data_IF_969198199721
#
_entry.id   IF_969198199721
#
_cell.length_a   1.000
_cell.length_b   1.000
_cell.length_c   1.000
_cell.angle_alpha   90.00
_cell.angle_beta   90.00
_cell.angle_gamma   90.00
#
_symmetry.space_group_name_H-M   'P 1'
#
loop_
_entity.id
_entity.type
_entity.pdbx_description
1 polymer ?
#
# COMPACT_ATOMS: atom_id res chain seq x y z
N UNK A 1 -15.71 7.14 -18.28
CA UNK A 1 -14.90 5.92 -17.85
C UNK A 1 -13.66 5.39 -17.16
N UNK A 2 -13.94 5.23 -16.13
CA UNK A 2 -12.76 5.65 -14.95
C UNK A 2 -12.03 4.29 -15.38
N UNK A 3 -10.58 4.53 -16.26
CA UNK A 3 -9.79 3.13 -16.36
C UNK A 3 -9.21 2.85 -15.24
N UNK A 4 -9.40 1.25 -14.63
CA UNK A 4 -9.03 0.82 -13.46
C UNK A 4 -7.56 0.18 -13.83
N UNK A 5 -6.82 1.35 -13.68
CA UNK A 5 -5.43 1.04 -14.56
C UNK A 5 -5.38 0.42 -12.46
N UNK A 6 -3.94 -1.07 -12.72
CA UNK A 6 -4.03 -1.46 -11.25
C UNK A 6 -3.00 -0.78 -11.17
N UNK A 7 -3.44 -0.53 -9.02
CA UNK A 7 -2.64 0.13 -7.99
C UNK A 7 -1.51 -0.39 -8.06
N UNK A 8 0.09 0.84 -8.46
CA UNK A 8 1.22 0.57 -8.47
C UNK A 8 1.66 0.13 -7.44
N UNK A 9 2.95 -0.54 -6.92
CA UNK A 9 3.56 -1.89 -5.98
C UNK A 9 3.46 -0.21 -4.31
N UNK A 10 3.69 0.77 -4.78
CA UNK A 10 4.19 1.57 -3.84
C UNK A 10 2.60 1.83 -3.25
N UNK A 11 1.59 2.45 -4.12
CA UNK A 11 0.26 2.59 -3.89
C UNK A 11 -0.46 1.26 -3.23
N UNK A 12 -0.14 0.07 -3.23
CA UNK A 12 -0.41 -1.06 -2.12
C UNK A 12 0.02 -0.88 -1.32
N UNK A 13 1.68 -0.27 -1.14
CA UNK A 13 2.07 -0.42 0.69
C UNK A 13 1.61 0.54 1.15
N UNK A 14 1.40 1.65 0.46
CA UNK A 14 0.37 2.86 1.04
C UNK A 14 -0.83 2.65 1.44
N UNK A 15 -1.71 1.41 0.92
CA UNK A 15 -3.26 1.43 1.43
C UNK A 15 -2.73 0.06 2.30
N UNK A 16 -1.61 -0.65 2.71
CA UNK A 16 -1.44 -1.56 3.67
C UNK A 16 -1.02 -0.71 4.63
N UNK A 17 -0.19 0.29 4.76
CA UNK A 17 0.23 1.14 6.13
C UNK A 17 -1.30 1.89 6.54
N UNK A 18 -2.08 2.38 6.20
CA UNK A 18 -3.16 2.71 6.28
C UNK A 18 -4.32 1.48 6.82
N UNK A 19 -4.13 -0.06 6.69
CA UNK A 19 -5.01 -1.19 6.86
C UNK A 19 -4.54 -0.89 8.55
N UNK A 20 -3.39 -0.64 8.85
CA UNK A 20 -3.22 -1.15 10.40
C UNK A 20 -4.10 0.05 11.39
N UNK A 21 -4.18 1.59 11.13
CA UNK A 21 -5.06 1.92 11.38
C UNK A 21 -5.65 2.90 10.75
N UNK A 22 -7.04 2.19 10.42
CA UNK A 22 -7.89 2.91 9.08
C UNK A 22 -8.90 3.89 9.40
N UNK A 23 -9.11 4.12 10.43
CA UNK A 23 -9.72 5.33 11.11
C UNK A 23 -9.52 6.49 11.39
N UNK A 24 -8.16 6.34 11.49
CA UNK A 24 -7.05 7.29 11.79
C UNK A 24 -6.52 7.77 10.78
N UNK A 25 -6.83 9.66 10.99
CA UNK A 25 -6.15 10.50 10.17
C UNK A 25 -4.36 10.70 9.86
N UNK A 26 -4.03 10.44 9.25
CA UNK A 26 -2.56 10.02 9.17
C UNK A 26 -1.69 11.48 8.13
N UNK A 27 -1.21 12.11 8.28
CA UNK A 27 0.05 13.38 7.53
C UNK A 27 0.67 12.14 6.31
N UNK A 28 0.93 12.82 5.54
CA UNK A 28 1.63 12.45 4.17
C UNK A 28 2.90 12.06 4.71
N UNK A 29 3.70 13.04 5.48
CA UNK A 29 4.80 13.28 6.09
C UNK A 29 5.27 11.45 6.55
N UNK A 30 4.15 10.99 7.92
CA UNK A 30 4.32 10.23 8.44
C UNK A 30 4.70 9.17 7.58
N UNK A 31 3.11 9.17 6.26
CA UNK A 31 3.77 8.07 5.24
C UNK A 31 4.62 7.64 4.34
N UNK A 32 5.59 9.28 4.47
CA UNK A 32 6.71 8.89 3.62
C UNK A 32 7.86 8.31 4.25
N UNK A 33 7.69 8.73 5.39
CA UNK A 33 8.53 7.68 6.34
C UNK A 33 8.44 6.36 6.73
N UNK A 34 7.58 5.69 6.38
CA UNK A 34 6.82 4.22 7.09
C UNK A 34 7.07 3.61 5.71
N UNK A 35 6.62 4.21 4.61
CA UNK A 35 6.46 3.60 3.30
C UNK A 35 8.26 3.49 2.46
N UNK A 36 8.62 4.75 3.05
CA UNK A 36 9.85 4.82 2.20
C UNK A 36 9.56 5.26 0.69
N UNK A 37 8.47 6.29 0.48
CA UNK A 37 8.52 6.90 -0.47
C UNK A 37 8.74 8.33 -0.66
N UNK A 38 9.16 8.77 -1.90
CA UNK A 38 9.67 10.23 -1.89
C UNK A 38 8.60 11.00 -2.06
N UNK A 39 8.38 12.54 -1.45
CA UNK A 39 7.10 13.07 -1.64
C UNK A 39 7.03 13.41 -3.14
N UNK A 40 7.73 13.67 -3.80
CA UNK A 40 7.18 13.62 -5.26
C UNK A 40 7.03 12.65 -5.95
N UNK A 41 6.97 11.19 -5.68
CA UNK A 41 5.88 9.86 -5.72
C UNK A 41 4.32 10.09 -5.14
N UNK A 42 4.55 10.39 -3.60
CA UNK A 42 3.72 10.33 -2.21
C UNK A 42 2.16 10.83 -2.89
N UNK A 43 2.34 12.54 -3.00
CA UNK A 43 1.40 13.09 -2.88
C UNK A 43 0.25 12.64 -4.70
N UNK A 44 1.17 12.64 -5.73
CA UNK A 44 0.39 11.87 -7.04
C UNK A 44 -0.16 10.78 -6.57
N UNK A 45 0.38 9.64 -5.93
CA UNK A 45 -0.30 8.61 -5.48
C UNK A 45 -1.51 8.67 -4.48
N UNK A 46 -1.00 9.35 -3.69
CA UNK A 46 -2.10 9.83 -2.72
C UNK A 46 -3.94 10.20 -2.91
N UNK A 47 -3.24 11.20 -3.60
CA UNK A 47 -4.12 12.04 -4.79
C UNK A 47 -5.32 10.97 -5.96
N UNK A 48 -4.69 9.82 -6.02
CA UNK A 48 -5.11 9.08 -7.28
C UNK A 48 -5.80 7.90 -6.06
N UNK A 49 -5.55 7.91 -5.13
CA UNK A 49 -6.21 6.87 -4.26
C UNK A 49 -7.57 7.36 -3.54
N UNK A 50 -7.19 8.56 -3.69
CA UNK A 50 -8.43 9.50 -3.15
C UNK A 50 -9.49 9.80 -4.72
N UNK A 51 -8.83 10.03 -5.27
CA UNK A 51 -9.70 10.15 -6.79
C UNK A 51 -10.78 8.81 -6.76
N UNK A 52 -10.19 7.80 -6.70
CA UNK A 52 -10.55 6.51 -6.67
C UNK A 52 -11.62 6.34 -5.79
N UNK A 53 -11.91 6.95 -4.50
CA UNK A 53 -12.33 6.97 -3.33
C UNK A 53 -12.13 6.25 -1.99
N UNK A 54 -10.86 5.60 -2.13
CA UNK A 54 -9.97 4.83 -1.24
C UNK A 54 -9.42 5.54 -0.58
N UNK A 55 -9.31 6.65 -0.10
CA UNK A 55 -9.27 7.30 0.25
C UNK A 55 -9.87 8.85 0.60
N UNK A 56 -9.85 8.99 1.97
CA UNK A 56 -10.43 10.66 2.17
C UNK A 56 -9.14 11.23 2.46
N UNK A 57 -9.47 12.60 2.07
CA UNK A 57 -8.45 13.64 1.93
C UNK A 57 -9.30 14.58 2.76
N UNK A 58 -8.69 15.24 3.95
CA UNK A 58 -9.02 16.53 5.00
C UNK A 58 -8.03 17.32 4.93
N UNK A 59 -8.14 19.19 5.13
CA UNK A 59 -7.10 19.55 5.74
C UNK A 59 -7.39 20.08 7.23
N UNK A 60 -6.19 19.94 7.97
CA UNK A 60 -5.84 19.74 9.52
C UNK A 60 -6.36 20.97 9.42
N UNK A 61 -6.78 21.33 10.89
CA UNK A 61 -7.47 22.92 11.68
C UNK A 61 -6.77 23.36 11.68
N UNK A 62 -6.43 24.59 11.09
CA UNK A 62 -5.32 25.92 11.41
C UNK A 62 -5.85 26.42 12.73
N UNK A 63 -3.82 25.76 13.29
CA UNK A 63 -4.11 26.29 14.87
C UNK A 63 -3.02 26.96 14.33
N UNK A 64 -3.02 28.17 15.31
CA UNK A 64 -2.33 29.40 15.45
C UNK A 64 -0.85 29.26 15.72
N UNK A 65 -0.46 29.74 14.40
CA UNK A 65 1.14 29.88 14.15
C UNK A 65 1.44 28.45 13.38
N UNK A 66 0.78 27.39 12.50
CA UNK A 66 1.00 26.25 11.80
C UNK A 66 0.21 26.23 10.80
N UNK A 67 1.12 26.08 9.25
CA UNK A 67 -0.04 26.08 8.06
C UNK A 67 -0.43 24.82 8.04
N UNK A 68 -1.95 24.38 7.56
CA UNK A 68 -2.66 23.29 7.67
C UNK A 68 -2.07 22.65 7.04
N UNK A 69 -2.13 21.30 7.14
CA UNK A 69 -1.44 19.95 7.39
C UNK A 69 -2.64 18.86 6.16
N UNK A 70 -2.03 18.38 5.23
CA UNK A 70 -3.14 17.44 4.31
C UNK A 70 -3.05 16.15 5.04
N UNK A 71 -4.06 15.43 5.94
CA UNK A 71 -4.54 14.38 6.12
C UNK A 71 -5.16 13.37 5.15
N UNK A 72 -4.98 12.54 5.56
CA UNK A 72 -5.87 11.34 4.82
C UNK A 72 -6.14 9.82 6.02
N UNK A 73 -7.15 9.88 5.50
CA UNK A 73 -7.56 8.08 6.06
C UNK A 73 -8.31 7.33 4.73
N UNK A 74 -8.43 6.04 5.45
CA UNK A 74 -8.86 5.10 4.43
C UNK A 74 -10.50 4.87 4.85
N UNK A 75 -11.05 4.74 3.71
CA UNK A 75 -12.57 4.83 3.22
C UNK A 75 -13.04 3.41 3.71
N UNK A 76 -14.43 3.31 3.75
CA UNK A 76 -14.78 1.81 3.85
C UNK A 76 -14.48 0.84 2.27
N UNK A 77 -14.65 1.72 1.21
CA UNK A 77 -13.90 0.90 0.07
C UNK A 77 -12.42 0.88 0.21
N UNK A 78 -11.68 1.56 0.30
CA UNK A 78 -10.18 1.31 0.78
C UNK A 78 -9.62 0.35 1.83
N UNK A 79 -10.58 0.25 2.72
CA UNK A 79 -10.37 -1.14 3.47
C UNK A 79 -10.68 -2.35 2.97
N UNK A 80 -11.69 -2.55 2.05
CA UNK A 80 -11.94 -3.61 1.54
C UNK A 80 -10.48 -3.75 0.44
N UNK A 81 -10.43 -2.79 -0.49
CA UNK A 81 -9.27 -2.77 -1.20
C UNK A 81 -7.93 -3.72 -0.63
N UNK A 82 -7.67 -2.69 0.26
CA UNK A 82 -6.55 -3.09 0.97
C UNK A 82 -6.15 -5.01 1.13
N UNK A 83 -7.71 -5.24 1.83
CA UNK A 83 -8.05 -6.38 2.66
C UNK A 83 -7.68 -7.30 1.16
N UNK A 84 -8.76 -7.27 0.40
CA UNK A 84 -7.94 -7.90 -0.91
C UNK A 84 -6.80 -8.12 -1.22
N UNK A 85 -6.14 -7.03 -1.46
CA UNK A 85 -4.71 -7.19 -1.51
C UNK A 85 -3.82 -7.64 -0.65
N UNK A 86 -4.14 -7.70 0.40
CA UNK A 86 -3.40 -8.66 1.66
C UNK A 86 -3.96 -10.07 0.95
N UNK A 87 -5.32 -10.33 0.76
CA UNK A 87 -5.38 -12.02 0.30
C UNK A 87 -4.77 -12.58 -1.05
N UNK A 88 -4.49 -11.42 -1.67
CA UNK A 88 -3.50 -11.85 -3.20
C UNK A 88 -2.52 -12.06 -2.83
N UNK A 89 -1.71 -11.14 -1.99
CA UNK A 89 -0.45 -11.24 -1.88
C UNK A 89 -0.06 -12.68 -1.21
N UNK A 90 -1.05 -13.44 0.10
CA UNK A 90 -0.70 -14.52 0.93
C UNK A 90 -0.93 -15.53 -0.53
N UNK A 91 -1.85 -15.23 -0.98
CA UNK A 91 -2.27 -16.60 -1.93
C UNK A 91 -1.29 -17.02 -3.05
N UNK A 92 -0.63 -15.73 -3.56
CA UNK A 92 0.84 -15.51 -4.52
C UNK A 92 1.86 -16.67 -3.59
N UNK A 93 2.14 -15.85 -2.67
CA UNK A 93 3.06 -16.57 -1.41
C UNK A 93 3.35 -18.49 -1.45
N UNK A 94 1.79 -18.34 -0.56
CA UNK A 94 1.62 -19.82 -0.65
C UNK A 94 1.75 -20.63 -2.18
N UNK A 95 1.27 -20.48 -3.21
CA UNK A 95 1.69 -20.72 -4.62
C UNK A 95 3.43 -20.79 -5.00
N UNK A 96 3.73 -19.67 -4.47
CA UNK A 96 5.26 -19.76 -4.86
C UNK A 96 6.13 -20.61 -3.97
N UNK A 97 5.36 -20.99 -2.80
CA UNK A 97 5.77 -21.78 -1.67
C UNK A 97 6.05 -23.53 -2.39
N UNK A 98 4.54 -23.60 -2.95
CA UNK A 98 4.51 -25.44 -3.54
C UNK A 98 5.43 -25.66 -4.62
N UNK A 99 6.13 -24.22 -5.37
CA UNK A 99 7.16 -24.43 -6.39
C UNK A 99 8.84 -24.07 -5.78
N UNK A 100 8.89 -25.32 -4.90
CA UNK A 100 10.20 -25.53 -4.54
C UNK A 100 10.48 -26.82 -5.70
N UNK A 101 11.56 -27.12 -6.77
CA UNK A 101 12.23 -28.11 -7.68
C UNK A 101 13.01 -28.97 -6.97
N UNK A 102 12.49 -29.92 -6.47
CA UNK A 102 13.64 -30.92 -5.70
C UNK A 102 14.57 -30.95 -6.33
N UNK A 103 16.23 -30.96 -5.55
CA UNK A 103 17.15 -30.67 -5.45
C UNK A 103 17.76 -31.84 -6.56
N UNK A 104 17.98 -32.38 -7.41
CA UNK A 104 17.91 -32.95 -8.75
C UNK A 104 19.30 -34.00 -7.86
N UNK A 105 19.61 -35.24 -7.07
CA UNK A 105 20.43 -35.53 -6.90
C UNK A 105 21.73 -35.73 -8.13
N UNK A 106 22.93 -35.21 -8.34
CA UNK A 106 24.19 -35.66 -9.12
C UNK A 106 24.75 -36.55 -8.09
N UNK A 107 24.46 -37.87 -8.39
CA UNK A 107 25.47 -38.96 -8.23
C UNK A 107 26.29 -39.14 -9.08
N UNK A 108 27.68 -39.07 -8.75
CA UNK A 108 28.54 -39.69 -9.59
C UNK A 108 30.11 -39.84 -8.16
N UNK A 109 30.86 -40.83 -7.86
CA UNK A 109 30.87 -42.11 -9.01
C UNK A 109 32.27 -42.19 -9.15
N UNK A 110 33.30 -42.81 -8.20
CA UNK A 110 34.39 -43.13 -8.75
C UNK A 110 35.11 -42.94 -7.18
N UNK A 111 36.22 -44.06 -6.55
CA UNK A 111 36.61 -45.32 -7.27
C UNK A 111 37.09 -46.32 -5.85
#
# INVERSE_FOLDING_TARGET
MRRNRPLSPQACRLLGAFAAEPSQWRHGYDLMTEVGVSSGSLYPILARLADRGLLESSWDTPTEGRPPRHLYRLTTPGQQEAARLATVALSAARSASAVRPRPTARAAGGA
#
